data_IF_043981463174
#
_entry.id   IF_043981463174
#
_cell.length_a   1.000
_cell.length_b   1.000
_cell.length_c   1.000
_cell.angle_alpha   90.00
_cell.angle_beta   90.00
_cell.angle_gamma   90.00
#
_symmetry.space_group_name_H-M   'P 1'
#
loop_
_entity.id
_entity.type
_entity.pdbx_description
1 polymer ?
#
# COMPACT_ATOMS: atom_id res chain seq x y z
N UNK A 1 42.39 47.42 6.89
CA UNK A 1 42.09 46.60 6.39
C UNK A 1 42.02 44.84 6.87
N UNK A 2 42.81 44.40 8.05
CA UNK A 2 42.65 42.96 7.87
C UNK A 2 41.73 42.59 8.98
N UNK A 3 41.02 43.61 9.47
CA UNK A 3 40.11 43.39 11.20
C UNK A 3 38.45 43.91 9.80
N UNK A 4 38.61 43.90 8.94
CA UNK A 4 37.42 44.33 8.77
C UNK A 4 36.97 43.61 7.47
N UNK A 5 37.93 42.74 7.05
CA UNK A 5 38.02 41.69 6.05
C UNK A 5 37.70 40.26 6.61
N UNK A 6 38.20 40.40 8.14
CA UNK A 6 37.69 38.72 8.96
C UNK A 6 36.11 38.78 9.21
N UNK A 7 35.70 40.26 9.61
CA UNK A 7 34.46 40.60 9.84
C UNK A 7 33.33 39.98 8.69
N UNK A 8 33.73 40.17 7.82
CA UNK A 8 33.01 40.27 6.46
C UNK A 8 33.01 38.86 6.26
N UNK A 9 34.05 37.82 6.28
CA UNK A 9 34.44 36.54 6.10
C UNK A 9 33.33 35.76 6.99
N UNK A 10 33.16 36.16 8.52
CA UNK A 10 32.64 35.80 9.65
C UNK A 10 31.29 35.75 9.55
N UNK A 11 30.64 37.07 8.59
CA UNK A 11 29.65 37.35 8.29
C UNK A 11 28.79 36.32 7.08
N UNK A 12 29.89 36.38 6.05
CA UNK A 12 29.34 34.76 4.64
C UNK A 12 29.61 33.58 5.56
N UNK A 13 29.76 33.19 6.16
CA UNK A 13 29.96 31.54 7.41
C UNK A 13 28.83 31.80 7.88
N UNK A 14 28.00 32.68 8.28
CA UNK A 14 26.51 32.20 8.70
C UNK A 14 24.89 32.21 8.01
N UNK A 15 25.72 32.37 6.78
CA UNK A 15 24.49 32.26 5.67
C UNK A 15 24.20 30.70 4.86
N UNK A 16 25.76 29.95 5.26
CA UNK A 16 25.86 29.21 4.74
C UNK A 16 24.97 27.66 5.42
N UNK A 17 24.43 28.24 6.52
CA UNK A 17 23.89 27.40 7.62
C UNK A 17 22.05 27.11 7.13
N UNK A 18 21.58 27.80 6.21
CA UNK A 18 20.13 28.40 6.20
C UNK A 18 20.00 27.28 4.41
N UNK A 19 19.79 25.66 4.59
CA UNK A 19 19.16 24.57 3.51
C UNK A 19 19.51 23.48 4.03
N UNK A 20 18.85 22.74 4.91
CA UNK A 20 18.20 21.69 5.40
C UNK A 20 16.91 21.43 5.30
N UNK A 21 16.29 22.22 4.32
CA UNK A 21 14.61 22.12 4.64
C UNK A 21 15.02 20.56 4.56
N UNK A 22 14.62 19.89 5.34
CA UNK A 22 14.25 18.26 5.15
C UNK A 22 12.99 18.08 3.91
N UNK A 23 13.51 17.52 2.93
CA UNK A 23 12.22 17.39 2.12
C UNK A 23 11.52 16.30 2.65
N UNK A 24 10.58 17.07 3.29
CA UNK A 24 9.60 15.30 3.88
C UNK A 24 9.05 15.13 2.30
N UNK A 25 9.57 14.33 1.79
CA UNK A 25 8.65 13.63 0.64
C UNK A 25 7.78 13.11 1.28
N UNK A 26 6.49 13.14 0.59
CA UNK A 26 5.19 12.38 0.93
C UNK A 26 5.39 10.81 0.44
N UNK A 27 5.53 10.26 1.18
CA UNK A 27 5.52 8.44 0.92
C UNK A 27 5.47 7.62 1.29
N UNK A 28 4.81 6.17 0.69
CA UNK A 28 4.81 5.34 0.97
C UNK A 28 5.80 4.35 1.39
N UNK A 29 5.72 2.85 1.91
CA UNK A 29 6.64 2.10 2.06
C UNK A 29 6.46 0.73 2.59
N UNK A 30 6.77 -0.21 2.08
CA UNK A 30 6.47 -1.65 3.15
C UNK A 30 7.12 -1.45 4.34
N UNK A 31 5.79 -1.23 5.65
CA UNK A 31 6.71 -1.54 6.92
C UNK A 31 7.48 -2.48 7.29
N UNK A 32 8.42 -2.30 7.83
CA UNK A 32 9.08 -3.35 8.63
C UNK A 32 8.63 -3.75 10.27
N UNK A 33 8.31 -5.07 9.84
CA UNK A 33 7.43 -5.81 11.09
C UNK A 33 8.68 -6.35 11.86
N UNK A 34 8.05 -6.01 13.29
CA UNK A 34 9.27 -6.56 14.35
C UNK A 34 8.37 -8.20 14.54
N UNK A 35 9.58 -8.90 15.21
CA UNK A 35 9.10 -10.65 15.56
C UNK A 35 7.55 -10.62 15.79
N UNK A 36 7.47 -9.62 17.01
CA UNK A 36 6.35 -9.84 17.81
C UNK A 36 5.00 -9.25 16.72
N UNK A 37 4.73 -8.41 15.74
CA UNK A 37 4.01 -8.23 14.86
C UNK A 37 3.75 -9.18 14.06
N UNK A 38 4.96 -9.70 13.34
CA UNK A 38 4.48 -11.08 12.38
C UNK A 38 4.39 -12.14 13.40
N UNK A 39 4.15 -12.60 14.32
CA UNK A 39 3.92 -13.26 15.15
C UNK A 39 2.29 -13.34 15.36
N UNK A 40 1.99 -11.99 16.02
CA UNK A 40 0.36 -11.41 15.99
C UNK A 40 -0.41 -11.52 14.49
N UNK A 41 0.17 -11.27 13.13
CA UNK A 41 -0.31 -11.15 11.89
C UNK A 41 -0.73 -12.64 11.09
N UNK A 42 0.53 -13.48 11.73
CA UNK A 42 0.74 -15.01 11.23
C UNK A 42 -0.38 -15.54 11.76
N UNK A 43 -0.65 -15.17 13.44
CA UNK A 43 -1.61 -16.05 14.05
C UNK A 43 -3.03 -15.75 13.85
N UNK A 44 -3.50 -14.33 13.08
CA UNK A 44 -4.91 -14.22 13.08
C UNK A 44 -5.09 -13.90 11.43
N UNK A 45 -4.01 -14.07 10.89
CA UNK A 45 -4.63 -13.46 9.33
C UNK A 45 -4.15 -14.75 8.23
N UNK A 46 -4.75 -14.74 7.27
CA UNK A 46 -4.09 -15.90 5.99
C UNK A 46 -3.32 -14.74 5.41
N UNK A 47 -3.19 -13.80 5.32
CA UNK A 47 -2.21 -13.20 4.53
C UNK A 47 -2.16 -11.58 4.86
N UNK A 48 -1.25 -11.00 5.00
CA UNK A 48 -1.12 -9.62 5.66
C UNK A 48 -0.13 -8.65 4.62
N UNK A 49 -0.84 -7.38 4.32
CA UNK A 49 0.08 -6.13 4.25
C UNK A 49 0.15 -5.23 4.91
N UNK A 50 1.28 -4.90 5.53
CA UNK A 50 1.65 -3.27 6.11
C UNK A 50 2.11 -2.45 5.76
N UNK A 51 1.68 -0.81 5.75
CA UNK A 51 2.38 -0.17 5.04
C UNK A 51 2.60 0.67 5.40
N UNK A 52 3.49 1.58 5.77
CA UNK A 52 3.75 3.01 6.40
C UNK A 52 4.09 4.06 5.27
N UNK A 53 2.97 5.60 5.84
CA UNK A 53 3.47 6.45 4.85
C UNK A 53 3.73 7.91 5.52
N UNK A 54 4.56 8.74 5.14
CA UNK A 54 4.68 10.15 5.63
C UNK A 54 3.90 11.27 4.65
N UNK A 55 3.45 11.74 5.39
CA UNK A 55 2.58 13.19 4.07
C UNK A 55 2.73 14.43 5.14
N UNK A 56 3.16 15.44 4.44
CA UNK A 56 3.28 16.61 4.55
C UNK A 56 1.41 16.91 5.21
N UNK A 57 1.52 18.24 5.48
CA UNK A 57 0.01 18.90 5.78
C UNK A 57 -0.97 19.14 4.65
N UNK A 58 -0.55 19.53 3.56
CA UNK A 58 -1.29 19.54 2.33
C UNK A 58 -1.95 17.79 2.29
N UNK A 59 -2.40 16.91 2.26
CA UNK A 59 -3.12 15.84 2.57
C UNK A 59 -4.01 15.58 3.83
N UNK A 60 -5.36 15.51 3.57
CA UNK A 60 -6.01 15.78 4.54
C UNK A 60 -6.98 14.53 4.59
N UNK A 61 -6.68 13.63 3.59
CA UNK A 61 -7.75 12.00 3.74
C UNK A 61 -6.56 10.94 2.90
N UNK A 62 -6.87 9.95 3.36
CA UNK A 62 -6.60 8.51 2.30
C UNK A 62 -8.15 7.72 2.28
N UNK A 63 -8.38 7.27 1.02
CA UNK A 63 -8.94 6.34 0.62
C UNK A 63 -8.13 5.24 0.19
N UNK A 64 -8.14 3.88 0.60
CA UNK A 64 -7.92 2.80 0.55
C UNK A 64 -8.84 1.82 0.07
N UNK A 65 -8.90 0.95 -1.24
CA UNK A 65 -10.26 -0.09 -1.41
C UNK A 65 -9.21 -1.12 -2.46
N UNK A 66 -9.80 -1.78 -3.23
CA UNK A 66 -9.19 -3.04 -3.23
C UNK A 66 -10.53 -3.37 -4.85
N UNK A 67 -9.68 -3.00 -5.95
CA UNK A 67 -10.21 -3.94 -7.31
C UNK A 67 -9.97 -5.08 -7.57
N UNK A 68 -10.50 -5.82 -7.96
CA UNK A 68 -11.23 -7.44 -8.31
C UNK A 68 -10.79 -7.28 -9.87
N UNK A 69 -10.03 -8.17 -10.69
CA UNK A 69 -9.56 -8.39 -11.99
C UNK A 69 -9.81 -9.92 -12.20
N UNK A 70 -10.82 -10.43 -13.31
CA UNK A 70 -10.72 -11.48 -13.38
C UNK A 70 -9.94 -11.63 -14.82
N UNK A 71 -9.29 -12.75 -15.39
CA UNK A 71 -8.56 -12.60 -16.61
C UNK A 71 -7.88 -11.36 -17.39
N UNK A 72 -7.92 -10.30 -16.43
CA UNK A 72 -7.21 -9.16 -16.71
C UNK A 72 -8.39 -8.04 -17.02
N UNK A 73 -9.68 -8.53 -16.94
CA UNK A 73 -10.34 -7.98 -17.30
C UNK A 73 -10.99 -6.94 -15.68
N UNK A 74 -11.38 -5.84 -14.98
CA UNK A 74 -11.91 -5.27 -14.24
C UNK A 74 -13.13 -5.58 -13.74
N UNK A 75 -13.56 -6.46 -13.29
CA UNK A 75 -14.92 -7.05 -12.90
C UNK A 75 -15.60 -6.24 -11.49
N UNK A 76 -14.94 -5.37 -10.70
CA UNK A 76 -15.07 -4.79 -9.68
C UNK A 76 -14.14 -4.17 -9.32
N UNK A 77 -14.73 -2.44 -8.90
CA UNK A 77 -14.30 -1.40 -8.71
C UNK A 77 -13.64 -1.49 -7.50
N UNK A 78 -14.47 -1.57 -6.26
CA UNK A 78 -14.37 -1.22 -5.24
C UNK A 78 -15.43 -2.14 -4.48
N UNK A 79 -14.24 -3.50 -3.69
CA UNK A 79 -14.73 -4.44 -2.89
C UNK A 79 -14.79 -3.74 -1.51
N UNK A 80 -14.13 -3.34 -0.72
CA UNK A 80 -14.08 -2.21 0.14
C UNK A 80 -13.89 -0.98 -0.39
N UNK A 81 -14.01 -0.04 0.66
CA UNK A 81 -13.60 1.57 0.65
C UNK A 81 -13.39 1.98 1.79
N UNK A 82 -12.23 2.21 2.45
CA UNK A 82 -12.25 2.74 3.97
C UNK A 82 -11.30 3.90 3.46
N UNK A 83 -12.39 5.33 3.62
CA UNK A 83 -11.67 6.95 3.48
C UNK A 83 -11.84 7.34 5.22
N UNK A 84 -10.65 7.81 5.54
CA UNK A 84 -10.25 8.56 6.90
C UNK A 84 -9.01 9.70 6.85
N UNK A 85 -9.68 10.83 7.60
CA UNK A 85 -8.89 11.84 7.65
C UNK A 85 -7.40 11.26 8.50
N UNK A 86 -6.50 11.98 7.90
CA UNK A 86 -5.53 11.79 8.31
C UNK A 86 -4.56 13.20 8.87
N UNK A 87 -2.94 12.62 9.48
CA UNK A 87 -1.76 13.31 9.60
C UNK A 87 -0.60 13.27 10.17
N UNK A 88 0.08 13.62 8.83
CA UNK A 88 1.66 13.46 9.09
C UNK A 88 2.16 11.60 8.93
N UNK A 89 2.44 11.17 9.90
CA UNK A 89 3.05 9.69 9.91
C UNK A 89 1.54 9.02 10.04
N UNK A 90 1.53 7.85 9.48
CA UNK A 90 0.50 6.62 9.80
C UNK A 90 0.65 4.94 8.98
N UNK A 91 -0.32 4.52 9.13
CA UNK A 91 0.08 3.45 8.39
C UNK A 91 -1.06 2.48 7.61
N UNK A 92 -1.00 1.71 7.00
CA UNK A 92 -2.59 1.04 6.35
C UNK A 92 -2.06 -0.36 6.61
N UNK A 93 -2.89 -0.82 7.14
CA UNK A 93 -2.74 -2.47 7.20
C UNK A 93 -3.77 -3.05 6.57
N UNK A 94 -3.30 -4.15 5.52
CA UNK A 94 -4.49 -4.95 4.87
C UNK A 94 -4.05 -6.37 5.57
N UNK A 95 -5.26 -7.54 5.79
CA UNK A 95 -5.34 -8.45 6.03
C UNK A 95 -6.63 -9.42 5.45
N UNK A 96 -6.41 -11.04 5.33
CA UNK A 96 -7.05 -11.88 5.01
C UNK A 96 -7.43 -12.57 5.50
N UNK A 97 -8.62 -13.16 6.63
CA UNK A 97 -9.18 -14.38 7.13
C UNK A 97 -8.48 -15.10 6.50
N UNK A 98 -8.24 -16.54 7.29
CA UNK A 98 -7.98 -17.24 7.39
C UNK A 98 -9.21 -18.62 6.51
N UNK A 99 -9.25 -18.49 5.28
CA UNK A 99 -10.94 -19.12 4.89
C UNK A 99 -10.64 -21.01 5.43
N UNK A 100 -11.90 -21.42 5.65
CA UNK A 100 -12.08 -22.32 6.17
C UNK A 100 -13.64 -23.44 5.65
N UNK A 101 -13.92 -24.61 5.49
CA UNK A 101 -14.71 -25.46 5.06
C UNK A 101 -16.39 -24.89 4.92
N UNK A 102 -16.25 -23.90 5.89
CA UNK A 102 -17.39 -23.15 6.47
C UNK A 102 -17.16 -21.83 5.74
N UNK A 103 -16.68 -20.86 5.44
CA UNK A 103 -15.93 -19.67 4.91
C UNK A 103 -15.00 -19.58 4.00
N UNK A 104 -15.39 -20.58 2.33
CA UNK A 104 -14.81 -20.27 1.00
C UNK A 104 -14.16 -19.05 0.73
N UNK A 105 -14.46 -17.94 1.38
CA UNK A 105 -14.19 -16.71 0.98
C UNK A 105 -13.70 -15.79 2.09
N UNK A 106 -12.54 -15.32 1.69
CA UNK A 106 -11.51 -14.22 2.28
C UNK A 106 -12.52 -13.06 2.85
N UNK A 107 -12.38 -12.98 4.11
CA UNK A 107 -12.67 -11.96 4.54
C UNK A 107 -11.35 -10.42 4.35
N UNK A 108 -11.38 -9.34 3.33
CA UNK A 108 -10.35 -8.40 3.50
C UNK A 108 -10.63 -7.64 4.80
N UNK A 109 -10.21 -7.29 5.05
CA UNK A 109 -9.97 -6.29 6.71
C UNK A 109 -8.82 -5.37 6.01
N UNK A 110 -9.30 -4.27 5.94
CA UNK A 110 -8.57 -2.73 5.81
C UNK A 110 -8.51 -1.83 7.17
N UNK A 111 -7.39 -1.65 7.66
CA UNK A 111 -7.36 -0.28 8.73
C UNK A 111 -6.51 0.88 8.02
N UNK A 112 -6.87 2.05 8.51
CA UNK A 112 -5.83 3.65 8.62
C UNK A 112 -5.46 3.50 10.24
N UNK A 113 -4.29 3.57 10.24
CA UNK A 113 -4.04 4.48 11.64
C UNK A 113 -3.34 5.82 11.36
N UNK A 114 -3.67 6.59 11.81
CA UNK A 114 -2.85 8.02 12.07
C UNK A 114 -3.05 8.71 13.36
N UNK A 115 -2.32 10.07 13.54
CA UNK A 115 -2.38 10.68 14.14
C UNK A 115 -3.99 10.75 14.76
N UNK A 116 -4.57 11.08 14.44
CA UNK A 116 -6.19 11.31 14.23
C UNK A 116 -7.05 9.74 15.31
N UNK A 117 -6.94 9.02 14.77
CA UNK A 117 -7.09 7.58 15.42
C UNK A 117 -7.02 6.27 15.00
N UNK A 118 -8.03 5.08 14.44
CA UNK A 118 -7.63 4.41 13.53
C UNK A 118 -9.11 3.96 13.11
N UNK A 119 -9.19 3.80 11.71
CA UNK A 119 -10.23 3.41 11.26
C UNK A 119 -10.10 1.97 10.57
N UNK A 120 -11.50 1.37 10.59
CA UNK A 120 -11.35 0.01 9.87
C UNK A 120 -12.86 -0.31 9.06
N UNK A 121 -12.30 -1.42 7.97
CA UNK A 121 -13.68 -2.22 7.57
C UNK A 121 -13.26 -3.47 6.90
N UNK A 122 -14.17 -4.68 7.03
CA UNK A 122 -14.35 -5.55 6.66
C UNK A 122 -15.08 -5.91 5.71
N UNK A 123 -14.96 -6.57 4.24
CA UNK A 123 -15.47 -6.93 3.03
C UNK A 123 -15.33 -8.47 3.01
N UNK A 124 -16.28 -8.84 1.73
CA UNK A 124 -16.40 -10.08 1.09
C UNK A 124 -16.42 -9.79 -0.30
N UNK A 125 -15.60 -10.56 -1.08
CA UNK A 125 -15.62 -10.54 -2.26
C UNK A 125 -17.27 -10.87 -2.85
N UNK A 126 -18.31 -10.03 -3.32
CA UNK A 126 -19.92 -10.24 -3.36
C UNK A 126 -20.12 -11.38 -4.40
N UNK A 127 -18.67 -10.97 -5.88
CA UNK A 127 -18.97 -11.55 -6.91
C UNK A 127 -17.79 -13.19 -7.29
N UNK A 128 -17.83 -13.76 -6.38
CA UNK A 128 -16.80 -14.95 -6.75
C UNK A 128 -17.04 -15.47 -7.55
N UNK A 129 -18.58 -16.19 -8.17
CA UNK A 129 -18.98 -16.49 -9.27
C UNK A 129 -18.97 -18.07 -8.91
N UNK A 130 -18.74 -18.66 -8.31
CA UNK A 130 -18.56 -19.82 -7.68
C UNK A 130 -16.87 -20.10 -7.50
N UNK A 131 -16.07 -19.76 -8.12
CA UNK A 131 -14.48 -20.13 -7.84
C UNK A 131 -14.60 -20.31 -6.09
N UNK A 132 -13.81 -21.30 -6.29
CA UNK A 132 -13.02 -22.05 -5.14
C UNK A 132 -11.80 -21.58 -4.58
N UNK A 133 -11.49 -20.22 -4.16
CA UNK A 133 -10.18 -19.60 -4.08
C UNK A 133 -9.05 -20.69 -3.27
N UNK A 134 -9.76 -21.74 -2.13
CA UNK A 134 -9.04 -23.13 -1.55
C UNK A 134 -8.43 -23.77 -2.56
N UNK A 135 -8.64 -23.66 -3.75
CA UNK A 135 -8.34 -24.63 -4.58
C UNK A 135 -7.55 -24.29 -5.17
N UNK A 136 -7.06 -23.56 -5.74
CA UNK A 136 -5.97 -22.40 -6.43
C UNK A 136 -4.94 -22.02 -5.72
N UNK A 137 -3.76 -21.88 -6.43
CA UNK A 137 -2.55 -21.29 -6.01
C UNK A 137 -2.32 -20.18 -5.73
N UNK A 138 -1.80 -19.36 -4.72
CA UNK A 138 -1.82 -18.10 -4.66
C UNK A 138 -0.31 -17.26 -4.55
N UNK A 139 -0.69 -16.44 -5.06
CA UNK A 139 0.86 -15.13 -4.82
C UNK A 139 0.52 -13.89 -4.15
N UNK A 140 1.52 -13.27 -2.92
CA UNK A 140 0.74 -12.08 -2.74
C UNK A 140 2.52 -11.36 -2.65
N UNK A 141 2.35 -10.20 -3.35
CA UNK A 141 3.38 -9.16 -3.25
C UNK A 141 3.03 -7.70 -3.02
N UNK A 142 3.81 -6.86 -2.09
CA UNK A 142 3.74 -5.76 -1.92
C UNK A 142 4.25 -5.19 -3.06
N UNK A 143 4.08 -3.59 -3.74
CA UNK A 143 4.94 -3.11 -4.18
C UNK A 143 6.50 -3.50 -3.48
N UNK A 144 7.54 -2.81 -4.87
CA UNK A 144 8.80 -3.61 -4.57
C UNK A 144 9.71 -2.32 -3.96
N UNK A 145 9.17 -1.23 -4.00
CA UNK A 145 10.04 0.18 -3.45
C UNK A 145 10.20 0.56 -2.16
N UNK A 146 11.37 0.74 -1.39
CA UNK A 146 11.40 0.99 -0.06
C UNK A 146 10.93 2.92 -0.12
N UNK A 147 10.71 3.43 -0.76
CA UNK A 147 9.54 5.02 -0.27
C UNK A 147 9.21 5.17 -2.02
N UNK A 148 8.17 4.82 -2.12
CA UNK A 148 6.93 5.23 -3.12
C UNK A 148 6.78 7.00 -2.85
N UNK A 149 6.82 7.52 -4.32
CA UNK A 149 6.34 9.19 -4.08
C UNK A 149 5.00 9.28 -4.13
N UNK A 150 4.29 9.87 -3.20
CA UNK A 150 2.68 9.83 -2.95
C UNK A 150 2.30 11.12 -4.03
N UNK A 151 1.86 10.57 -5.32
CA UNK A 151 1.51 11.26 -6.55
C UNK A 151 0.08 11.08 -6.81
N UNK A 152 -0.49 11.02 -5.80
CA UNK A 152 -2.09 10.37 -6.02
C UNK A 152 -2.31 9.05 -5.68
N UNK A 153 -3.35 8.36 -6.93
CA UNK A 153 -3.27 6.80 -6.86
C UNK A 153 -2.17 6.05 -6.54
N UNK A 154 -1.89 5.18 -5.86
CA UNK A 154 -1.26 3.91 -5.69
C UNK A 154 -1.16 2.97 -5.68
N UNK A 155 -0.96 1.96 -6.53
CA UNK A 155 -1.44 0.19 -6.08
C UNK A 155 0.23 -0.17 -4.61
N UNK A 156 -0.75 -0.65 -3.78
CA UNK A 156 -0.25 -1.40 -2.87
C UNK A 156 0.57 -2.65 -2.84
N UNK A 157 0.30 -3.06 -3.37
CA UNK A 157 -0.08 -4.89 -3.29
C UNK A 157 -1.16 -5.45 -4.07
N UNK A 158 -0.47 -6.78 -4.22
CA UNK A 158 -1.20 -7.91 -5.12
C UNK A 158 -1.24 -9.15 -4.71
N UNK A 159 -2.84 -9.51 -4.38
CA UNK A 159 -3.18 -10.70 -4.80
C UNK A 159 -3.17 -11.96 -6.08
N UNK A 160 -2.72 -12.49 -6.64
CA UNK A 160 -2.96 -13.31 -7.89
C UNK A 160 -3.11 -14.87 -7.49
N UNK A 161 -4.09 -15.33 -7.95
CA UNK A 161 -4.94 -16.60 -8.06
C UNK A 161 -4.69 -17.32 -9.10
N UNK A 162 -4.03 -18.82 -9.79
CA UNK A 162 -4.36 -19.28 -10.87
C UNK A 162 -4.77 -20.37 -10.31
N UNK A 163 -5.64 -21.37 -11.36
CA UNK A 163 -5.71 -22.89 -11.29
C UNK A 163 -5.01 -23.56 -12.21
N UNK A 164 -3.74 -22.99 -12.64
CA UNK A 164 -2.77 -23.63 -13.53
C UNK A 164 -1.50 -23.42 -13.04
N UNK A 165 -1.33 -23.14 -11.41
CA UNK A 165 -0.16 -23.41 -10.76
C UNK A 165 0.26 -22.08 -10.66
N UNK A 166 0.64 -21.01 -11.76
CA UNK A 166 1.45 -20.02 -11.68
C UNK A 166 1.02 -19.21 -10.49
N UNK A 167 3.15 -19.02 -9.79
CA UNK A 167 3.60 -19.14 -8.65
C UNK A 167 4.39 -17.44 -8.67
N UNK A 168 4.16 -16.89 -10.17
CA UNK A 168 4.99 -15.56 -9.87
C UNK A 168 4.49 -14.45 -9.33
N UNK A 169 5.16 -13.61 -9.21
CA UNK A 169 4.71 -12.37 -8.48
C UNK A 169 4.44 -11.44 -9.75
N UNK A 170 3.51 -10.04 -9.75
CA UNK A 170 3.61 -9.46 -10.94
C UNK A 170 4.94 -8.20 -11.02
N UNK A 171 5.39 -8.20 -11.84
CA UNK A 171 6.81 -6.93 -12.09
C UNK A 171 7.06 -6.38 -11.14
N UNK A 172 8.10 -5.48 -10.95
CA UNK A 172 8.29 -4.24 -10.15
C UNK A 172 7.64 -3.68 -11.39
N UNK A 173 7.69 -3.62 -12.63
CA UNK A 173 7.52 -2.16 -13.74
C UNK A 173 5.83 -2.54 -13.34
N UNK A 174 5.08 -3.10 -13.61
CA UNK A 174 3.69 -3.35 -13.17
C UNK A 174 3.34 -2.27 -12.09
N UNK A 175 3.38 -1.98 -10.93
CA UNK A 175 3.22 -1.25 -9.70
C UNK A 175 4.34 0.10 -10.03
N UNK A 176 4.69 0.53 -11.51
CA UNK A 176 5.13 1.97 -11.36
C UNK A 176 4.12 2.78 -12.96
N UNK A 177 4.01 1.39 -13.65
CA UNK A 177 3.33 1.36 -14.72
C UNK A 177 1.97 0.38 -15.15
N UNK A 178 0.88 0.85 -14.37
CA UNK A 178 -0.09 -0.55 -13.93
C UNK A 178 -0.92 -0.19 -15.46
N UNK A 179 -1.03 0.95 -15.58
CA UNK A 179 -1.68 0.92 -17.48
C UNK A 179 -1.12 0.30 -18.55
N UNK A 180 0.00 0.61 -18.45
CA UNK A 180 1.26 -0.01 -19.03
C UNK A 180 1.66 -1.31 -19.60
N UNK A 181 1.49 -1.88 -17.77
CA UNK A 181 1.90 -3.77 -17.59
C UNK A 181 0.06 -4.37 -16.93
N UNK A 182 -1.21 -3.67 -17.90
CA UNK A 182 -2.23 -4.26 -17.17
C UNK A 182 -2.07 -5.76 -17.67
N UNK A 183 -1.94 -5.72 -18.99
CA UNK A 183 -1.71 -7.20 -19.79
C UNK A 183 -1.17 -8.14 -18.32
N UNK A 184 -0.32 -8.10 -17.82
CA UNK A 184 0.01 -9.48 -16.58
C UNK A 184 -1.02 -9.89 -16.24
N UNK A 185 -1.86 -9.10 -15.48
CA UNK A 185 -3.26 -9.71 -15.08
C UNK A 185 -4.04 -10.66 -15.41
N UNK A 186 -3.80 -10.97 -17.02
CA UNK A 186 -4.01 -11.74 -18.16
C UNK A 186 -3.88 -13.25 -17.53
N UNK A 187 -2.52 -13.42 -17.05
CA UNK A 187 -1.99 -14.28 -16.40
C UNK A 187 -2.66 -15.70 -15.22
N UNK A 188 -3.46 -14.62 -14.46
CA UNK A 188 -4.20 -15.25 -13.79
C UNK A 188 -5.61 -15.31 -13.87
N UNK A 189 -6.06 -16.44 -13.10
CA UNK A 189 -7.51 -16.20 -13.04
C UNK A 189 -8.56 -15.34 -12.20
N UNK A 190 -8.14 -14.86 -10.88
CA UNK A 190 -8.10 -13.52 -10.60
C UNK A 190 -7.33 -12.71 -9.32
N UNK A 191 -7.58 -11.72 -9.87
CA UNK A 191 -6.10 -10.87 -9.46
C UNK A 191 -7.02 -9.79 -8.44
N UNK A 192 -6.98 -9.86 -7.19
CA UNK A 192 -7.34 -8.44 -6.41
C UNK A 192 -6.04 -7.28 -6.30
N UNK A 193 -6.00 -6.43 -6.48
CA UNK A 193 -4.99 -5.05 -6.25
C UNK A 193 -5.66 -4.44 -5.01
N UNK A 194 -4.69 -4.03 -4.45
CA UNK A 194 -5.19 -2.89 -2.77
C UNK A 194 -4.31 -1.58 -3.12
N UNK A 195 -5.22 -0.93 -3.51
CA UNK A 195 -4.83 0.46 -3.86
C UNK A 195 -5.51 1.59 -2.80
N UNK A 196 -4.69 3.15 -2.94
CA UNK A 196 -4.70 4.05 -2.11
C UNK A 196 -4.54 5.13 -2.90
N UNK A 197 -5.42 6.68 -2.12
CA UNK A 197 -5.37 7.35 -2.92
C UNK A 197 -5.09 8.52 -1.86
N UNK A 198 -4.44 9.52 -1.50
CA UNK A 198 -4.28 10.56 -0.81
C UNK A 198 -4.66 11.56 -1.13
N UNK A 199 -5.50 12.31 -0.72
CA UNK A 199 -6.32 13.34 -0.94
C UNK A 199 -5.95 14.82 -0.42
N UNK A 200 -5.80 15.96 -1.04
CA UNK A 200 -5.24 17.13 -0.76
C UNK A 200 -6.56 18.08 -0.31
#
# INVERSE_FOLDING_TARGET
MKRTLTILISALLLFILSACEGNNSNTISVAELTDRENAILSSSSGGSFVFDFNIDKEYEEVTVWIEKYELGNLVEDKISDLTMQVEGDGSIIFTTSKTNYIQKQPTFNIAISSKGGVSSESAFDPNLNGLDLDDMSSVWAPFQRENTFIEGEVVLGSICYSKDGIMNSLTADFYQDVDGHINELEKYDVVYLLKADFIK
#
